data_IF_123793450292
#
_entry.id   IF_123793450292
#
_cell.length_a   1.000
_cell.length_b   1.000
_cell.length_c   1.000
_cell.angle_alpha   90.00
_cell.angle_beta   90.00
_cell.angle_gamma   90.00
#
_symmetry.space_group_name_H-M   'P 1'
#
loop_
_entity.id
_entity.type
_entity.pdbx_description
1 polymer ?
#
# COMPACT_ATOMS: atom_id res chain seq x y z
N UNK A 1 0.17 -2.73 3.96
CA UNK A 1 -0.11 -3.75 4.89
C UNK A 1 0.93 -4.91 5.18
N UNK A 2 0.87 -5.52 6.60
CA UNK A 2 1.74 -6.61 6.49
C UNK A 2 1.23 -7.80 7.76
N UNK A 3 1.67 -8.67 7.51
CA UNK A 3 1.34 -9.38 8.70
C UNK A 3 1.86 -9.45 10.19
N UNK A 4 1.54 -10.25 11.26
CA UNK A 4 2.38 -10.78 12.13
C UNK A 4 3.48 -11.81 11.90
N UNK A 5 3.24 -12.46 11.12
CA UNK A 5 4.61 -13.41 10.87
C UNK A 5 5.95 -12.70 9.79
N UNK A 6 5.72 -11.40 9.82
CA UNK A 6 7.08 -10.87 9.11
C UNK A 6 6.78 -11.26 7.64
N UNK A 7 5.62 -10.88 6.77
CA UNK A 7 5.35 -10.59 5.67
C UNK A 7 4.47 -9.32 5.12
N UNK A 8 5.03 -8.78 4.18
CA UNK A 8 4.27 -7.74 4.04
C UNK A 8 3.35 -8.07 2.55
N UNK A 9 1.93 -7.22 1.87
CA UNK A 9 1.25 -7.67 1.03
C UNK A 9 1.40 -6.56 -0.26
N UNK A 10 1.51 -6.73 -0.93
CA UNK A 10 1.46 -5.75 -2.27
C UNK A 10 0.62 -5.94 -3.34
N UNK A 11 0.47 -5.09 -4.51
CA UNK A 11 -0.09 -5.36 -5.68
C UNK A 11 0.63 -4.91 -6.86
N UNK A 12 0.44 -6.13 -7.90
CA UNK A 12 0.83 -5.72 -9.19
C UNK A 12 -0.37 -5.31 -10.21
N UNK A 13 0.07 -4.45 -10.88
CA UNK A 13 -0.86 -3.56 -11.64
C UNK A 13 -0.40 -3.14 -12.75
N UNK A 14 -1.11 -3.18 -14.24
CA UNK A 14 -0.57 -3.13 -15.19
C UNK A 14 -1.11 -1.22 -15.26
N UNK A 15 0.11 -0.61 -15.65
CA UNK A 15 -0.38 0.67 -15.49
C UNK A 15 0.56 1.72 -17.58
N UNK A 16 -0.60 1.88 -18.26
CA UNK A 16 -0.59 2.42 -19.34
C UNK A 16 0.26 3.23 -19.96
N UNK A 17 0.47 4.41 -19.00
CA UNK A 17 1.31 5.31 -19.22
C UNK A 17 2.60 4.74 -19.33
N UNK A 18 3.19 3.53 -19.10
CA UNK A 18 4.49 2.56 -19.07
C UNK A 18 4.99 1.52 -19.54
N UNK A 19 3.37 0.77 -19.69
CA UNK A 19 3.14 0.16 -20.93
C UNK A 19 3.88 -1.08 -19.70
N UNK A 20 3.73 -1.26 -19.15
CA UNK A 20 4.18 -2.06 -18.16
C UNK A 20 3.55 -2.71 -16.88
N UNK A 21 3.84 -3.45 -15.87
CA UNK A 21 3.01 -4.10 -14.88
C UNK A 21 4.25 -3.51 -13.68
N UNK A 22 3.67 -2.87 -12.66
CA UNK A 22 4.49 -1.99 -11.68
C UNK A 22 3.88 -2.57 -10.41
N UNK A 23 4.84 -3.15 -9.24
CA UNK A 23 4.70 -3.18 -7.76
C UNK A 23 4.30 -2.09 -6.86
N UNK A 24 3.37 -2.32 -6.40
CA UNK A 24 2.45 -1.48 -5.55
C UNK A 24 2.18 -1.80 -4.14
N UNK A 25 2.21 -0.26 -3.51
CA UNK A 25 1.05 -0.66 -2.10
C UNK A 25 -0.44 -0.58 -2.91
N UNK A 26 -1.10 -1.21 -1.72
CA UNK A 26 -2.87 -1.27 -2.14
C UNK A 26 -3.19 0.18 -1.80
N UNK A 27 -3.59 0.89 -2.89
CA UNK A 27 -4.07 2.25 -3.25
C UNK A 27 -5.49 2.63 -3.74
N UNK A 28 -6.20 3.23 -3.15
CA UNK A 28 -7.19 3.90 -4.06
C UNK A 28 -7.94 5.28 -3.74
N UNK A 29 -8.93 5.37 -4.37
CA UNK A 29 -9.30 7.31 -4.35
C UNK A 29 -10.27 7.27 -3.03
N UNK A 30 -10.65 8.00 -2.14
CA UNK A 30 -11.14 8.15 -1.30
C UNK A 30 -12.99 8.88 -1.74
N UNK A 31 -13.84 8.17 -1.81
CA UNK A 31 -15.13 8.17 -1.75
C UNK A 31 -15.91 9.17 -1.08
N UNK A 32 -16.84 9.70 -2.20
CA UNK A 32 -17.56 11.49 -0.94
C UNK A 32 -18.04 10.96 0.07
N UNK A 33 -17.62 11.27 1.11
CA UNK A 33 -17.91 11.34 2.62
C UNK A 33 -17.46 10.15 3.11
N UNK A 34 -16.12 9.56 2.64
CA UNK A 34 -15.19 8.70 3.19
C UNK A 34 -14.18 9.88 3.77
N UNK A 35 -13.71 8.98 4.86
CA UNK A 35 -12.34 9.77 5.43
C UNK A 35 -11.33 8.64 4.96
N UNK A 36 -9.81 9.09 4.54
CA UNK A 36 -8.66 8.48 4.25
C UNK A 36 -8.78 6.92 5.24
N UNK A 37 -8.87 6.49 5.87
CA UNK A 37 -8.65 5.64 6.84
C UNK A 37 -9.92 4.62 6.68
N UNK A 38 -11.41 5.16 6.15
CA UNK A 38 -12.19 4.40 5.84
C UNK A 38 -11.52 3.24 4.24
N UNK A 39 -11.19 4.26 3.50
CA UNK A 39 -10.98 4.12 2.25
C UNK A 39 -9.60 3.69 2.33
N UNK A 40 -8.78 3.38 2.80
CA UNK A 40 -7.56 2.74 3.00
C UNK A 40 -8.19 1.03 3.16
N UNK A 41 -9.03 1.35 4.78
CA UNK A 41 -9.62 -0.38 5.02
C UNK A 41 -10.58 -0.50 4.05
N UNK A 42 -11.61 -0.25 2.81
CA UNK A 42 -12.20 -0.41 1.79
C UNK A 42 -11.23 -1.13 0.58
N UNK A 43 -10.27 -0.47 0.48
CA UNK A 43 -9.28 -1.14 -0.68
C UNK A 43 -8.35 -1.94 -0.20
N UNK A 44 -7.98 -2.33 0.89
CA UNK A 44 -7.60 -3.33 1.56
C UNK A 44 -8.03 -4.65 1.32
N UNK A 45 -9.26 -4.44 1.70
CA UNK A 45 -10.46 -5.43 1.23
C UNK A 45 -10.76 -5.78 0.13
N UNK A 46 -10.87 -5.04 -0.95
CA UNK A 46 -11.14 -5.50 -2.43
C UNK A 46 -9.79 -5.20 -3.36
N UNK A 47 -8.40 -4.92 -2.91
CA UNK A 47 -7.73 -5.42 -3.76
C UNK A 47 -6.51 -6.66 -3.47
N UNK A 48 -7.08 -6.97 -1.59
CA UNK A 48 -6.32 -8.09 -1.52
C UNK A 48 -6.97 -8.91 -0.11
N UNK A 49 -8.30 -8.97 -0.17
CA UNK A 49 -9.25 -9.72 0.73
C UNK A 49 -8.92 -9.22 2.18
N UNK A 50 -7.82 -8.47 1.91
CA UNK A 50 -7.17 -8.47 4.00
C UNK A 50 -8.23 -7.30 4.73
N UNK A 51 -8.37 -7.66 6.00
CA UNK A 51 -8.81 -7.35 7.35
C UNK A 51 -7.66 -6.48 8.11
N UNK A 52 -8.26 -5.27 8.27
CA UNK A 52 -7.17 -4.80 9.46
C UNK A 52 -8.01 -4.03 10.51
N UNK A 53 -7.41 -3.85 11.42
CA UNK A 53 -8.21 -3.71 13.00
C UNK A 53 -7.69 -1.50 13.06
N UNK A 54 -6.33 -2.29 12.93
CA UNK A 54 -5.76 -0.65 13.49
C UNK A 54 -4.53 -0.12 12.26
N UNK A 55 -4.90 1.66 11.94
CA UNK A 55 -4.03 1.55 11.05
C UNK A 55 -3.44 2.52 11.69
N UNK A 56 -1.75 2.64 11.51
CA UNK A 56 -0.44 3.21 11.22
C UNK A 56 -0.61 4.83 10.78
N UNK A 57 -0.89 5.74 11.01
CA UNK A 57 -0.75 7.25 10.17
C UNK A 57 0.75 7.17 9.87
N UNK A 58 1.38 7.20 8.13
CA UNK A 58 2.62 7.47 8.44
C UNK A 58 3.00 8.99 7.92
N UNK A 59 1.86 9.88 7.59
CA UNK A 59 2.30 11.24 7.18
C UNK A 59 1.20 11.10 5.55
N UNK A 60 1.25 12.66 5.23
CA UNK A 60 1.30 12.80 3.62
C UNK A 60 1.81 12.84 2.87
N UNK A 61 1.94 12.60 1.51
CA UNK A 61 2.79 12.38 -0.31
C UNK A 61 2.22 13.38 -0.77
N UNK A 62 2.93 14.19 -1.36
CA UNK A 62 2.95 15.30 -2.46
C UNK A 62 3.78 14.20 -3.59
N UNK A 63 2.77 13.77 -4.82
CA UNK A 63 3.92 12.71 -5.93
C UNK A 63 4.54 13.59 -6.75
N UNK A 64 4.08 15.25 -6.90
CA UNK A 64 4.38 15.88 -8.00
C UNK A 64 3.89 17.25 -7.81
N UNK A 65 4.39 17.88 -6.54
CA UNK A 65 3.52 19.14 -6.21
C UNK A 65 4.00 20.60 -7.77
N UNK A 66 4.93 20.21 -8.42
CA UNK A 66 4.87 21.05 -9.38
C UNK A 66 4.09 21.27 -10.34
N UNK A 67 2.96 20.22 -10.64
CA UNK A 67 2.26 20.36 -11.42
C UNK A 67 0.82 19.37 -11.28
N UNK A 68 0.75 19.08 -10.15
CA UNK A 68 -0.27 17.91 -9.53
C UNK A 68 -0.26 18.50 -7.60
N UNK A 69 -1.82 18.72 -7.77
CA UNK A 69 -2.60 18.64 -6.27
C UNK A 69 -2.80 17.82 -5.71
N UNK A 70 -2.42 16.24 -6.25
CA UNK A 70 -2.51 15.03 -4.99
C UNK A 70 -2.00 15.03 -4.32
N UNK A 71 -2.91 14.60 -3.44
CA UNK A 71 -2.41 14.34 -1.75
C UNK A 71 -2.53 13.14 -1.35
N UNK A 72 -1.72 11.92 -0.73
CA UNK A 72 -1.82 11.26 -0.66
C UNK A 72 -1.84 10.58 0.75
N UNK A 73 -2.74 9.97 1.65
CA UNK A 73 -2.70 9.72 2.69
C UNK A 73 -2.07 8.31 2.82
N UNK A 74 -1.19 8.17 3.60
CA UNK A 74 0.01 7.27 3.74
C UNK A 74 -0.19 6.11 5.32
N UNK A 75 -0.46 5.20 5.52
CA UNK A 75 -1.12 4.10 6.30
C UNK A 75 0.24 2.96 6.63
N UNK A 76 0.19 2.21 7.31
CA UNK A 76 0.58 1.08 7.89
C UNK A 76 -0.52 0.25 8.58
N UNK A 77 -0.64 -0.82 8.20
CA UNK A 77 -1.71 -1.37 7.92
C UNK A 77 -1.51 -3.46 8.51
N UNK A 78 -1.91 -3.64 10.13
CA UNK A 78 -1.51 -4.47 10.12
C UNK A 78 -3.05 -5.51 9.85
N UNK A 79 -2.56 -6.84 9.35
CA UNK A 79 -3.58 -7.59 9.15
C UNK A 79 -3.92 -8.41 10.37
N UNK A 80 -5.53 -8.14 10.24
CA UNK A 80 -6.12 -9.36 11.36
C UNK A 80 -6.38 -10.59 10.72
N UNK A 81 -6.94 -10.34 9.46
CA UNK A 81 -7.72 -11.92 8.93
C UNK A 81 -7.96 -11.40 7.43
N UNK A 82 -8.13 -12.32 6.49
CA UNK A 82 -8.78 -12.21 5.22
C UNK A 82 -10.53 -12.58 4.93
N UNK A 83 -10.88 -11.92 4.49
CA UNK A 83 -12.33 -11.94 3.86
C UNK A 83 -12.41 -11.24 2.63
N UNK A 84 -13.22 -12.34 1.61
CA UNK A 84 -13.40 -12.08 0.45
C UNK A 84 -13.64 -10.73 -0.39
N UNK A 85 -13.19 -9.94 -0.78
CA UNK A 85 -13.86 -8.44 -1.19
C UNK A 85 -14.24 -8.80 -2.66
N UNK A 86 -14.97 -7.70 -2.80
CA UNK A 86 -15.52 -7.17 -4.21
C UNK A 86 -14.74 -6.23 -4.82
N UNK A 87 -13.61 -6.40 -5.65
CA UNK A 87 -13.20 -5.74 -6.68
C UNK A 87 -13.48 -5.22 -7.65
N UNK A 88 -13.01 -3.94 -7.85
CA UNK A 88 -13.55 -2.86 -8.81
C UNK A 88 -13.27 -3.67 -10.23
N UNK A 89 -14.55 -4.36 -10.99
CA UNK A 89 -15.01 -4.70 -12.56
C UNK A 89 -13.56 -4.48 -13.76
N UNK A 90 -12.99 -3.11 -13.66
CA UNK A 90 -11.96 -2.84 -14.67
C UNK A 90 -10.96 -2.93 -13.84
N UNK A 91 -10.70 -3.27 -12.64
CA UNK A 91 -9.03 -3.73 -11.84
C UNK A 91 -8.22 -5.03 -12.10
N UNK A 92 -7.31 -5.10 -13.07
CA UNK A 92 -6.50 -7.03 -12.99
C UNK A 92 -5.39 -6.50 -12.26
N UNK A 93 -5.83 -6.81 -10.95
CA UNK A 93 -4.67 -6.89 -9.90
C UNK A 93 -3.98 -8.57 -9.01
N UNK A 94 -2.89 -8.35 -9.41
CA UNK A 94 -2.03 -9.57 -8.87
C UNK A 94 -1.98 -9.01 -7.57
N UNK A 95 -2.09 -10.18 -6.65
CA UNK A 95 -1.74 -9.97 -4.85
C UNK A 95 0.05 -10.78 -5.05
N UNK A 96 0.62 -10.15 -4.05
CA UNK A 96 1.80 -10.24 -3.71
C UNK A 96 2.25 -10.64 -2.22
N UNK A 97 2.83 -11.66 -1.92
CA UNK A 97 2.96 -11.60 -0.26
C UNK A 97 4.42 -11.88 -0.34
N UNK A 98 5.08 -11.26 0.35
CA UNK A 98 6.79 -11.48 0.30
C UNK A 98 6.92 -10.98 1.69
N UNK A 99 8.23 -11.66 2.57
CA UNK A 99 8.59 -11.29 3.49
C UNK A 99 9.91 -9.70 3.48
N UNK A 100 8.94 -9.05 4.67
CA UNK A 100 9.27 -7.44 5.10
C UNK A 100 10.71 -7.36 4.08
N UNK A 101 11.83 -7.99 5.18
CA UNK A 101 13.27 -7.42 4.76
C UNK A 101 13.98 -7.75 3.10
N UNK A 102 13.06 -8.67 2.02
CA UNK A 102 12.46 -8.78 0.57
C UNK A 102 12.50 -7.00 0.25
N UNK A 103 11.13 -7.08 0.21
CA UNK A 103 10.52 -5.43 0.21
C UNK A 103 11.29 -4.31 0.61
N UNK A 104 11.67 -4.65 1.58
CA UNK A 104 12.68 -3.29 1.90
C UNK A 104 13.86 -3.00 1.40
N UNK A 105 14.56 -4.60 0.56
CA UNK A 105 15.61 -4.45 -0.63
C UNK A 105 14.98 -4.32 -1.82
N UNK A 106 14.12 -4.71 -1.92
CA UNK A 106 13.41 -4.08 -3.69
C UNK A 106 13.17 -2.49 -3.73
N UNK A 107 12.41 -1.97 -2.30
CA UNK A 107 12.26 -0.42 -2.28
C UNK A 107 13.72 1.06 -2.63
N UNK A 108 14.79 -0.32 -1.82
CA UNK A 108 15.98 0.43 -1.78
C UNK A 108 16.90 0.19 -2.90
N UNK A 109 17.11 -0.92 -3.65
CA UNK A 109 17.66 -1.15 -4.60
C UNK A 109 16.98 -0.40 -6.37
N UNK A 110 15.90 -0.20 -6.26
CA UNK A 110 14.93 0.64 -7.46
C UNK A 110 14.35 -0.18 -8.35
N UNK A 111 13.75 -1.94 -7.83
CA UNK A 111 13.15 -2.65 -8.08
C UNK A 111 11.82 -2.11 -8.36
N UNK A 112 11.22 -1.75 -7.30
CA UNK A 112 9.97 -1.06 -6.75
C UNK A 112 10.28 0.45 -7.86
N UNK A 113 9.49 0.90 -8.54
CA UNK A 113 9.56 2.19 -9.37
C UNK A 113 8.22 3.23 -8.90
N UNK A 114 7.05 2.53 -8.26
CA UNK A 114 6.58 3.53 -7.67
C UNK A 114 6.85 4.45 -6.31
N UNK A 115 6.75 5.83 -6.60
CA UNK A 115 7.42 7.09 -5.70
C UNK A 115 6.54 6.74 -4.24
N UNK A 116 5.25 6.65 -4.03
CA UNK A 116 4.69 6.33 -3.07
C UNK A 116 5.04 4.92 -2.43
N UNK A 117 5.22 4.17 -2.90
CA UNK A 117 5.38 2.47 -2.47
C UNK A 117 6.17 2.81 -2.10
N UNK A 118 7.68 3.08 -2.66
CA UNK A 118 8.87 3.24 -2.46
C UNK A 118 9.08 4.10 -0.49
N UNK A 119 8.18 5.42 -0.92
CA UNK A 119 8.00 6.40 0.66
C UNK A 119 7.41 5.75 1.48
N UNK A 120 6.06 4.71 1.56
CA UNK A 120 5.59 4.10 2.23
C UNK A 120 6.13 2.85 3.24
N UNK A 121 7.11 2.25 2.07
CA UNK A 121 8.08 1.21 2.94
C UNK A 121 9.11 1.59 3.51
N UNK A 122 9.81 2.73 3.24
CA UNK A 122 10.89 3.44 3.73
C UNK A 122 10.55 4.11 5.51
N UNK A 123 9.09 4.33 5.39
CA UNK A 123 8.80 5.04 6.96
C UNK A 123 7.94 3.87 7.39
N UNK A 124 7.38 2.80 7.23
CA UNK A 124 6.87 1.58 7.96
C UNK A 124 7.84 1.28 8.02
N UNK A 125 9.41 1.13 7.81
CA UNK A 125 10.43 0.06 8.27
C UNK A 125 11.15 1.13 9.56
N UNK A 126 11.25 1.80 9.40
CA UNK A 126 11.49 2.88 10.18
C UNK A 126 11.16 2.56 11.30
N UNK A 127 9.71 2.91 11.45
CA UNK A 127 8.81 2.27 12.36
C UNK A 127 8.89 1.30 12.74
N UNK A 128 9.28 0.33 12.46
CA UNK A 128 9.72 -1.29 12.96
C UNK A 128 10.99 -1.64 13.57
N UNK A 129 12.15 -1.04 12.78
CA UNK A 129 12.82 -0.44 13.59
C UNK A 129 13.02 0.54 14.82
N UNK A 130 12.30 1.07 15.26
CA UNK A 130 11.51 1.75 16.20
C UNK A 130 10.84 0.75 17.27
N UNK A 131 10.34 -0.56 17.10
CA UNK A 131 9.70 -0.66 17.62
C UNK A 131 7.85 -0.27 17.54
N UNK A 132 7.72 0.48 17.33
CA UNK A 132 6.37 0.73 16.77
C UNK A 132 5.48 0.09 16.04
N UNK A 133 5.43 -0.61 14.97
CA UNK A 133 5.20 -1.58 14.25
C UNK A 133 5.79 -3.06 14.55
N UNK A 134 4.99 -3.70 15.06
CA UNK A 134 5.09 -5.70 15.39
C UNK A 134 3.92 -6.22 14.69
#
# INVERSE_FOLDING_TARGET
>A
AYDGDGYGYLVKQYRYPFDEYITEVVAGLCEEGETAEESARRELNEEIDALCENLVFLGEFYPTPGYCDEKISMFAAKITGFKKGTPDPDEFIEKIKLPLPEIYEMAENGEIKDGKTVTAILKARRLFEKGILC
#
